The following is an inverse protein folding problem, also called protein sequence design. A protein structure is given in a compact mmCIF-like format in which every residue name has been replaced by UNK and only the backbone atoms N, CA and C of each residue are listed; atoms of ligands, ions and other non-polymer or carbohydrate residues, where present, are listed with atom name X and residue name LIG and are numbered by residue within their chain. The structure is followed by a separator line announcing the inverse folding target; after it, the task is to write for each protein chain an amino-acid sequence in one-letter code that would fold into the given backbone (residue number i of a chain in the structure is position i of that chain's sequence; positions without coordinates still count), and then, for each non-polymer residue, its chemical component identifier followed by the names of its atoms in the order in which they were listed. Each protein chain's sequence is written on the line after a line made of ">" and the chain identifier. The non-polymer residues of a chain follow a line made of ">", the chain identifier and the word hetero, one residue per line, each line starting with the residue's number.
data_IF_749682912068
#
_entry.id   IF_749682912068
#
_cell.length_a   1.000
_cell.length_b   1.000
_cell.length_c   1.000
_cell.angle_alpha   90.00
_cell.angle_beta   90.00
_cell.angle_gamma   90.00
#
_symmetry.space_group_name_H-M   'P 1'
#
loop_
_entity.id
_entity.type
_entity.pdbx_description
1 polymer ?
#
# COMPACT_ATOMS: atom_id res chain seq x y z
N UNK A 1 7.09 12.65 0.26
CA UNK A 1 6.77 11.04 0.70
C UNK A 1 5.69 11.06 1.24
N UNK A 2 5.03 10.20 1.60
CA UNK A 2 3.64 9.94 2.75
C UNK A 2 3.82 8.63 3.52
N UNK A 3 3.74 8.64 4.67
CA UNK A 3 3.64 7.57 5.81
C UNK A 3 2.16 7.42 6.30
N UNK A 4 1.92 5.89 6.29
CA UNK A 4 0.92 6.05 7.25
C UNK A 4 0.63 4.41 7.94
N UNK A 5 -0.07 4.30 9.42
CA UNK A 5 -0.11 3.18 9.40
C UNK A 5 -1.68 2.53 9.57
N UNK A 6 -1.53 1.34 9.15
CA UNK A 6 -2.74 0.51 8.69
C UNK A 6 -2.64 -0.63 9.43
N UNK A 7 -4.07 -1.48 9.62
CA UNK A 7 -4.15 -3.12 10.20
C UNK A 7 -3.67 -3.81 8.88
N UNK A 8 -2.85 -5.09 9.69
CA UNK A 8 -2.68 -6.55 8.31
C UNK A 8 -3.67 -7.08 7.93
N UNK A 9 -4.67 -7.06 8.74
CA UNK A 9 -6.08 -7.85 8.64
C UNK A 9 -7.49 -6.75 8.74
N UNK A 10 -8.22 -7.58 8.16
CA UNK A 10 -9.75 -6.80 8.71
C UNK A 10 -9.71 -6.89 10.02
N UNK A 11 -10.49 -5.73 10.35
CA UNK A 11 -10.82 -4.81 11.33
C UNK A 11 -11.40 -6.03 12.86
N UNK A 12 -12.20 -6.95 12.56
CA UNK A 12 -13.06 -7.67 13.31
C UNK A 12 -11.95 -9.25 12.96
N UNK A 13 -11.28 -9.26 12.25
CA UNK A 13 -10.64 -10.67 12.36
C UNK A 13 -9.30 -10.58 13.11
N UNK A 14 -9.09 -11.75 13.76
CA UNK A 14 -8.03 -11.96 15.31
C UNK A 14 -6.92 -11.63 14.62
N UNK A 15 -5.97 -11.00 16.06
CA UNK A 15 -4.21 -11.11 15.30
C UNK A 15 -4.03 -10.38 14.80
N UNK A 16 -4.52 -9.10 13.98
CA UNK A 16 -4.80 -7.82 13.71
C UNK A 16 -3.25 -6.98 14.18
N UNK A 17 -2.10 -7.02 13.54
CA UNK A 17 -0.84 -6.33 13.49
C UNK A 17 -0.63 -4.36 12.81
N UNK A 18 -0.16 -3.88 13.62
CA UNK A 18 0.17 -2.60 13.02
C UNK A 18 0.89 -2.88 11.59
N UNK A 19 0.56 -2.02 10.24
CA UNK A 19 1.83 -2.36 9.46
C UNK A 19 1.69 -0.45 9.31
N UNK A 20 3.16 -0.48 8.92
CA UNK A 20 3.64 0.85 7.98
C UNK A 20 3.82 1.05 6.88
N UNK A 21 3.56 1.68 5.96
CA UNK A 21 3.29 1.93 4.41
C UNK A 21 3.86 3.04 4.45
N UNK A 22 5.11 3.67 3.70
CA UNK A 22 5.54 4.63 3.15
C UNK A 22 5.59 5.22 1.86
N UNK A 23 5.21 5.57 1.09
CA UNK A 23 5.48 6.05 -0.57
C UNK A 23 6.21 6.94 -0.82
N UNK A 24 7.29 6.85 -2.20
CA UNK A 24 8.25 7.53 -2.83
C UNK A 24 7.38 8.51 -3.72
N UNK A 25 7.09 9.37 -4.28
CA UNK A 25 7.01 10.05 -5.11
C UNK A 25 7.38 11.06 -5.80
N UNK A 26 7.37 11.53 -7.07
CA UNK A 26 8.26 12.01 -8.35
C UNK A 26 7.11 13.20 -8.15
N UNK A 27 7.47 14.79 -7.88
CA UNK A 27 6.68 15.73 -7.51
C UNK A 27 6.30 15.91 -8.87
N UNK A 28 4.83 16.53 -9.88
CA UNK A 28 4.82 16.66 -11.38
C UNK A 28 4.05 15.96 -12.05
N UNK A 29 4.37 14.68 -11.66
CA UNK A 29 4.32 14.01 -12.67
C UNK A 29 3.36 12.57 -11.88
N UNK A 30 3.50 12.49 -10.53
CA UNK A 30 3.04 11.57 -9.62
C UNK A 30 3.56 10.06 -10.18
N UNK A 31 4.62 9.92 -10.25
CA UNK A 31 5.00 8.51 -10.70
C UNK A 31 6.05 7.95 -9.46
N UNK A 32 5.40 6.89 -9.49
CA UNK A 32 6.03 6.17 -7.98
C UNK A 32 7.59 5.93 -8.04
N UNK A 33 8.28 6.18 -7.15
CA UNK A 33 10.00 5.76 -6.94
C UNK A 33 10.29 4.78 -5.92
N UNK A 34 8.89 4.62 -5.40
CA UNK A 34 9.44 3.37 -4.48
C UNK A 34 8.64 3.43 -2.99
N UNK A 35 8.72 2.84 -2.17
CA UNK A 35 8.33 2.37 -1.31
C UNK A 35 9.05 1.58 0.02
N UNK A 36 8.04 1.53 1.43
CA UNK A 36 8.51 0.55 2.39
C UNK A 36 7.13 0.03 2.54
N UNK A 37 7.14 -1.20 3.71
CA UNK A 37 6.19 -1.68 4.27
C UNK A 37 7.02 -2.59 5.36
N UNK A 38 6.57 -2.63 6.42
CA UNK A 38 7.13 -2.77 7.59
C UNK A 38 5.88 -3.14 8.57
N UNK A 39 5.88 -4.54 8.66
CA UNK A 39 4.82 -4.86 9.63
C UNK A 39 4.42 -6.57 9.47
N UNK A 40 5.20 -7.04 9.34
CA UNK A 40 5.23 -8.64 9.01
C UNK A 40 4.19 -9.22 8.20
N UNK A 41 3.50 -9.98 8.84
CA UNK A 41 2.12 -10.74 8.19
C UNK A 41 1.49 -10.02 7.34
N UNK A 42 1.56 -10.11 5.90
CA UNK A 42 0.91 -9.52 4.77
C UNK A 42 1.78 -8.27 4.16
N UNK A 43 3.03 -7.91 4.29
CA UNK A 43 3.99 -7.08 3.95
C UNK A 43 4.47 -7.48 2.78
N UNK A 44 5.08 -9.10 2.58
CA UNK A 44 5.36 -9.57 1.16
C UNK A 44 4.99 -9.38 0.21
N UNK A 45 3.51 -10.00 0.13
CA UNK A 45 2.75 -9.73 -0.91
C UNK A 45 2.85 -8.34 -1.42
N UNK A 46 2.49 -7.59 -0.34
CA UNK A 46 2.51 -6.04 -1.09
C UNK A 46 3.57 -5.33 -1.59
N UNK A 47 4.57 -5.81 -0.96
CA UNK A 47 6.32 -5.45 -1.67
C UNK A 47 6.21 -6.60 -3.14
N UNK A 48 5.57 -7.29 -3.14
CA UNK A 48 5.58 -7.83 -4.50
C UNK A 48 4.65 -6.91 -5.79
N UNK A 49 3.42 -5.95 -4.98
CA UNK A 49 2.39 -5.15 -5.95
C UNK A 49 3.11 -4.15 -6.16
N UNK A 50 3.83 -3.71 -5.09
CA UNK A 50 4.73 -2.58 -5.10
C UNK A 50 5.98 -2.68 -6.35
N UNK A 51 7.03 -3.74 -6.38
CA UNK A 51 7.60 -4.16 -7.00
C UNK A 51 7.14 -4.21 -8.28
N UNK A 52 6.12 -4.77 -8.57
CA UNK A 52 5.22 -4.78 -10.03
C UNK A 52 4.72 -3.10 -10.36
N UNK A 53 4.05 -2.59 -9.85
CA UNK A 53 3.71 -1.29 -10.11
C UNK A 53 5.03 -0.54 -10.66
N UNK A 54 6.48 -0.59 -9.76
CA UNK A 54 7.95 0.03 -10.16
C UNK A 54 8.28 -0.01 -11.34
N UNK A 55 8.19 -1.33 -11.75
CA UNK A 55 8.85 -2.34 -12.67
C UNK A 55 7.75 -1.39 -14.21
N UNK A 56 6.64 -1.24 -13.95
CA UNK A 56 5.22 -0.72 -14.96
C UNK A 56 5.37 0.82 -15.21
N UNK A 57 6.46 1.20 -14.10
CA UNK A 57 6.51 2.85 -13.90
C UNK A 57 5.03 3.85 -13.48
N UNK A 58 4.52 2.89 -12.98
CA UNK A 58 3.21 3.45 -12.82
C UNK A 58 3.33 4.86 -12.17
N UNK A 59 2.28 5.46 -12.03
CA UNK A 59 1.60 6.48 -11.01
C UNK A 59 0.96 6.02 -9.71
N UNK A 60 0.92 6.95 -8.69
CA UNK A 60 0.15 6.79 -7.41
C UNK A 60 -1.25 6.83 -7.77
N UNK A 61 -1.84 7.50 -8.58
CA UNK A 61 -2.73 7.33 -9.75
C UNK A 61 -3.22 5.96 -9.52
N UNK A 62 -2.63 5.67 -10.49
CA UNK A 62 -2.65 4.24 -11.16
C UNK A 62 -2.63 2.87 -9.77
N UNK A 63 -1.62 3.19 -8.64
CA UNK A 63 -1.63 2.23 -7.85
C UNK A 63 -2.51 2.68 -7.08
N UNK A 64 -3.49 3.54 -6.78
CA UNK A 64 -4.68 3.72 -5.98
C UNK A 64 -5.82 3.00 -6.96
N UNK A 65 -6.01 2.65 -7.42
CA UNK A 65 -7.03 2.16 -8.60
C UNK A 65 -7.18 0.45 -8.96
N UNK A 66 -5.61 0.05 -8.63
CA UNK A 66 -5.66 -1.33 -8.58
C UNK A 66 -6.42 -2.16 -7.59
N UNK A 67 -7.48 -3.36 -8.26
CA UNK A 67 -8.24 -3.73 -7.71
C UNK A 67 -7.46 -5.20 -7.35
N UNK A 68 -7.30 -5.22 -5.88
CA UNK A 68 -6.50 -5.86 -5.05
C UNK A 68 -7.11 -6.62 -4.33
N UNK A 69 -7.09 -7.94 -4.19
CA UNK A 69 -8.03 -9.00 -3.35
C UNK A 69 -8.23 -8.77 -1.87
N UNK A 70 -9.31 -8.65 -1.68
CA UNK A 70 -9.70 -8.39 0.06
C UNK A 70 -9.81 -10.01 0.41
N UNK A 71 -9.02 -10.35 1.21
CA UNK A 71 -8.81 -11.74 2.41
C UNK A 71 -8.59 -11.23 3.72
N UNK A 72 -10.16 -11.60 4.47
CA UNK A 72 -9.71 -11.05 6.04
C UNK A 72 -8.68 -11.37 7.19
N UNK A 73 -7.94 -12.59 6.27
CA UNK A 73 -6.84 -12.96 7.31
C UNK A 73 -5.76 -12.45 7.29
N UNK A 74 -5.81 -11.63 5.94
CA UNK A 74 -4.51 -11.09 5.21
C UNK A 74 -4.46 -9.75 4.75
N UNK A 75 -5.36 -9.27 4.22
CA UNK A 75 -5.69 -8.19 3.76
C UNK A 75 -7.29 -7.47 3.72
N UNK A 76 -7.08 -6.34 4.86
CA UNK A 76 -8.33 -5.58 4.84
C UNK A 76 -9.12 -5.49 3.60
N UNK A 77 -9.96 -4.95 3.79
CA UNK A 77 -11.65 -4.30 2.85
C UNK A 77 -10.74 -3.47 2.16
N UNK A 78 -9.75 -1.79 3.07
CA UNK A 78 -8.97 -1.26 2.49
C UNK A 78 -7.42 -1.82 2.70
N UNK A 79 -7.28 -1.89 1.59
CA UNK A 79 -5.82 -2.48 1.32
C UNK A 79 -4.53 -1.62 1.99
N UNK A 80 -4.11 -1.68 2.97
CA UNK A 80 -2.75 -0.76 3.32
C UNK A 80 -2.18 0.15 2.55
N UNK A 81 -1.46 -0.57 0.99
CA UNK A 81 -0.97 0.03 -0.05
C UNK A 81 -1.81 1.34 -0.68
N UNK A 82 -3.17 0.81 -0.85
CA UNK A 82 -4.26 1.49 -1.45
C UNK A 82 -4.46 2.87 -0.58
N UNK A 83 -4.48 2.40 0.27
CA UNK A 83 -4.67 3.87 1.43
C UNK A 83 -3.71 4.96 1.30
N UNK A 84 -2.26 4.00 1.34
CA UNK A 84 -1.35 4.73 1.29
C UNK A 84 -0.77 5.81 0.03
N UNK A 85 -1.31 4.87 -1.63
CA UNK A 85 -1.69 5.77 -2.94
C UNK A 85 -2.72 6.83 -2.19
N UNK A 86 -4.14 6.53 -1.76
CA UNK A 86 -4.85 7.38 -1.94
C UNK A 86 -4.46 8.86 -1.01
N UNK A 87 -3.18 8.56 0.08
CA UNK A 87 -3.38 9.61 1.05
C UNK A 87 -2.06 10.20 0.14
N UNK A 88 -1.21 9.84 -0.32
CA UNK A 88 -0.04 10.36 -1.21
C UNK A 88 -0.67 10.94 -2.87
N UNK A 89 -1.79 10.83 -2.93
CA UNK A 89 -2.69 12.01 -4.13
C UNK A 89 -2.77 13.02 -3.32
N UNK A 90 -3.06 13.28 -2.28
CA UNK A 90 -3.71 14.29 -1.48
C UNK A 90 -2.28 15.59 -0.92
N UNK A 91 -0.93 14.84 -1.08
CA UNK A 91 0.35 15.60 -0.35
C UNK A 91 0.77 16.49 -1.33
#
# INVERSE_FOLDING_TARGET
>A
STAIKAGSRAHYYPGGRPMHVKLVVEVGSGRLLGGQIIGGEGAGPRIDVLATALHSGMTVEELSQLDLAYVPPMAPGWDPLLVAANVALKA
#
